data_IF_827291551292
#
_entry.id   IF_827291551292
#
_cell.length_a   1.000
_cell.length_b   1.000
_cell.length_c   1.000
_cell.angle_alpha   90.00
_cell.angle_beta   90.00
_cell.angle_gamma   90.00
#
_symmetry.space_group_name_H-M   'P 1'
#
loop_
_entity.id
_entity.type
_entity.pdbx_description
1 polymer ?
#
# COMPACT_ATOMS: atom_id res chain seq x y z
N UNK A 1 -14.84 1.46 4.62
CA UNK A 1 -13.94 1.01 4.79
C UNK A 1 -14.39 -0.47 3.90
N UNK A 2 -13.29 -1.15 3.65
CA UNK A 2 -13.17 -2.33 2.68
C UNK A 2 -12.69 -3.37 4.01
N UNK A 3 -13.27 -4.52 3.91
CA UNK A 3 -12.63 -5.71 5.15
C UNK A 3 -11.51 -5.70 5.38
N UNK A 4 -10.08 -5.49 4.06
CA UNK A 4 -9.35 -5.62 3.99
C UNK A 4 -8.61 -4.02 4.65
N UNK A 5 -8.52 -3.22 4.33
CA UNK A 5 -8.53 -2.32 4.94
C UNK A 5 -8.33 -1.68 6.13
N UNK A 6 -9.83 -2.01 6.74
CA UNK A 6 -9.43 -2.41 8.05
C UNK A 6 -8.65 -3.88 9.12
N UNK A 7 -8.29 -5.12 8.28
CA UNK A 7 -7.65 -5.78 8.86
C UNK A 7 -6.57 -5.13 8.75
N UNK A 8 -5.81 -4.37 7.44
CA UNK A 8 -4.68 -3.65 7.36
C UNK A 8 -4.49 -2.54 8.43
N UNK A 9 -5.79 -1.42 8.61
CA UNK A 9 -5.29 -0.38 10.01
C UNK A 9 -4.86 -1.41 11.49
N UNK A 10 -5.62 -2.65 11.95
CA UNK A 10 -5.46 -3.18 12.56
C UNK A 10 -3.95 -3.89 12.56
N UNK A 11 -3.58 -4.68 11.60
CA UNK A 11 -1.95 -4.90 11.49
C UNK A 11 -1.24 -3.96 11.78
N UNK A 12 -1.66 -2.62 11.10
CA UNK A 12 -0.51 -1.30 11.12
C UNK A 12 -0.41 -0.83 12.41
N UNK A 13 -1.34 -0.78 13.10
CA UNK A 13 -1.57 -0.16 14.68
C UNK A 13 -0.67 -1.58 15.71
N UNK A 14 -0.85 -2.56 15.06
CA UNK A 14 0.07 -3.87 16.02
C UNK A 14 1.46 -3.35 15.77
N UNK A 15 2.10 -3.52 14.76
CA UNK A 15 3.40 -3.29 14.32
C UNK A 15 3.66 -1.91 14.77
N UNK A 16 3.35 -0.52 14.90
CA UNK A 16 3.44 1.26 15.44
C UNK A 16 3.13 0.96 16.32
N UNK A 17 2.49 0.82 16.99
CA UNK A 17 2.11 0.85 18.18
C UNK A 17 0.64 1.83 18.34
N UNK A 18 0.20 2.35 19.66
CA UNK A 18 -1.35 2.67 20.16
C UNK A 18 -1.19 3.82 19.58
N UNK A 19 -0.57 5.07 18.98
CA UNK A 19 -0.30 6.55 18.58
C UNK A 19 -0.58 6.80 17.19
N UNK A 20 -1.35 5.87 16.55
CA UNK A 20 -2.05 5.88 15.18
C UNK A 20 -3.63 6.20 15.57
N UNK A 21 -4.13 7.20 15.08
CA UNK A 21 -5.27 8.15 14.79
C UNK A 21 -5.91 7.10 13.90
N UNK A 22 -6.87 6.32 13.67
CA UNK A 22 -7.60 5.91 12.60
C UNK A 22 -8.44 6.89 12.13
N UNK A 23 -8.57 7.66 10.88
CA UNK A 23 -9.68 8.37 10.25
C UNK A 23 -10.09 7.98 9.08
N UNK A 24 -11.04 8.23 8.63
CA UNK A 24 -11.74 8.15 7.47
C UNK A 24 -11.14 9.47 6.78
N UNK A 25 -10.80 9.36 5.55
CA UNK A 25 -10.40 10.30 4.22
C UNK A 25 -11.36 11.33 4.16
N UNK A 26 -12.39 11.26 4.42
CA UNK A 26 -13.66 12.39 3.92
C UNK A 26 -13.59 13.17 5.27
N UNK A 27 -12.92 12.84 5.97
CA UNK A 27 -12.86 13.79 7.48
C UNK A 27 -11.83 14.78 7.98
N UNK A 28 -10.59 14.55 6.77
CA UNK A 28 -9.27 15.22 7.29
C UNK A 28 -9.65 16.43 6.59
N UNK A 29 -8.81 17.65 7.23
CA UNK A 29 -8.96 19.03 6.75
C UNK A 29 -7.62 18.80 6.10
N UNK A 30 -7.46 19.82 5.35
CA UNK A 30 -5.83 20.51 5.02
C UNK A 30 -4.92 20.50 5.31
N UNK A 31 -4.95 20.97 6.13
CA UNK A 31 -3.72 20.53 7.70
C UNK A 31 -3.09 19.97 8.09
N UNK A 32 -4.31 18.67 8.39
CA UNK A 32 -4.07 16.79 8.58
C UNK A 32 -3.66 16.49 7.18
N UNK A 33 -3.98 17.17 6.00
CA UNK A 33 -2.96 15.71 4.97
C UNK A 33 -1.77 16.51 4.59
N UNK A 34 -1.21 17.55 5.20
CA UNK A 34 -0.17 18.45 5.30
C UNK A 34 1.06 17.33 6.91
N UNK A 35 0.38 16.37 7.65
CA UNK A 35 1.44 15.99 8.65
C UNK A 35 1.51 14.36 7.88
N UNK A 36 2.20 14.11 8.93
CA UNK A 36 2.31 12.50 8.84
C UNK A 36 1.49 11.43 8.59
N UNK A 37 1.56 10.50 7.51
CA UNK A 37 0.10 9.84 6.93
C UNK A 37 0.27 8.77 6.87
N UNK A 38 -0.43 7.47 7.12
CA UNK A 38 -0.46 6.25 6.72
C UNK A 38 -2.01 6.18 6.17
N UNK A 39 -2.07 6.48 5.06
CA UNK A 39 -2.91 5.90 4.32
C UNK A 39 -2.98 4.25 3.69
N UNK A 40 -4.72 3.79 3.56
CA UNK A 40 -4.97 2.59 3.75
C UNK A 40 -5.94 2.18 2.76
N UNK A 41 -5.45 1.47 1.45
CA UNK A 41 -6.22 1.57 0.58
C UNK A 41 -6.41 2.40 -0.53
N UNK A 42 -7.00 1.58 -1.35
CA UNK A 42 -7.47 2.86 -2.73
C UNK A 42 -8.23 3.67 -3.21
N UNK A 43 -8.39 4.69 -1.88
CA UNK A 43 -9.14 5.76 -1.63
C UNK A 43 -8.62 7.45 -2.86
N UNK A 44 -9.38 8.23 -2.79
CA UNK A 44 -8.90 9.17 -3.02
C UNK A 44 -7.82 10.41 -3.04
N UNK A 45 -7.35 10.17 -1.54
CA UNK A 45 -5.95 10.58 -0.96
C UNK A 45 -5.00 9.46 -1.57
N UNK A 46 -5.13 8.87 -1.44
CA UNK A 46 -4.42 7.58 -2.20
C UNK A 46 -3.97 7.85 -3.39
N UNK A 47 -5.07 8.09 -4.02
CA UNK A 47 -4.63 8.32 -5.60
C UNK A 47 -4.37 9.62 -5.85
N UNK A 48 -4.22 11.10 -5.12
CA UNK A 48 -4.12 12.05 -5.20
C UNK A 48 -2.33 12.16 -4.74
N UNK A 49 -2.15 11.11 -3.78
CA UNK A 49 -0.75 10.68 -3.12
C UNK A 49 0.27 10.12 -4.25
N UNK A 50 -0.72 9.58 -5.02
CA UNK A 50 0.41 8.18 -5.87
C UNK A 50 0.33 8.91 -7.40
N UNK A 51 -0.45 10.19 -7.59
CA UNK A 51 -0.48 11.23 -8.81
C UNK A 51 1.26 11.56 -8.94
N UNK A 52 1.03 12.80 -7.49
CA UNK A 52 2.04 13.75 -6.85
C UNK A 52 3.66 12.95 -7.00
N UNK A 53 3.43 11.25 -6.85
CA UNK A 53 4.93 10.53 -6.50
C UNK A 53 5.03 9.86 -7.91
N UNK A 54 4.21 10.02 -8.76
CA UNK A 54 4.33 9.61 -10.12
C UNK A 54 5.53 9.74 -11.30
N UNK A 55 6.43 10.99 -10.69
CA UNK A 55 8.02 11.10 -11.02
C UNK A 55 9.20 10.16 -10.20
N UNK A 56 8.49 9.75 -9.20
CA UNK A 56 9.30 9.46 -7.81
C UNK A 56 9.14 7.85 -8.02
N UNK A 57 8.55 7.22 -8.02
CA UNK A 57 7.89 5.73 -7.91
C UNK A 57 8.52 4.85 -9.43
N UNK A 58 8.77 3.98 -9.00
CA UNK A 58 8.54 2.98 -10.04
C UNK A 58 7.33 2.21 -9.67
N UNK A 59 6.92 1.87 -9.23
CA UNK A 59 5.70 0.95 -8.20
C UNK A 59 4.29 1.71 -8.32
N UNK A 60 3.18 1.31 -9.15
CA UNK A 60 1.84 2.11 -8.91
C UNK A 60 0.67 1.39 -9.55
N UNK A 61 -0.53 1.90 -9.07
CA UNK A 61 -1.28 0.89 -9.69
C UNK A 61 -1.94 1.70 -11.46
N UNK A 62 -2.06 0.15 -12.15
CA UNK A 62 -3.45 0.92 -12.95
C UNK A 62 -4.75 1.45 -12.88
N UNK A 63 -5.31 1.92 -13.61
CA UNK A 63 -6.34 2.46 -13.59
C UNK A 63 -7.64 1.90 -12.81
N UNK A 64 -8.20 2.97 -11.94
CA UNK A 64 -8.67 1.84 -10.53
C UNK A 64 -8.28 0.77 -9.65
N UNK A 65 -7.04 0.87 -9.59
CA UNK A 65 -6.24 0.03 -8.68
C UNK A 65 -6.43 -1.50 -9.17
N UNK A 66 -7.34 -1.72 -10.20
CA UNK A 66 -7.08 -2.97 -10.39
C UNK A 66 -5.82 -4.35 -10.96
N UNK A 67 -4.65 -3.28 -10.99
CA UNK A 67 -3.34 -3.82 -11.03
C UNK A 67 -2.10 -3.26 -10.31
N UNK A 68 -1.12 -4.10 -10.31
CA UNK A 68 -0.10 -2.83 -10.30
C UNK A 68 1.14 -3.31 -11.32
N UNK A 69 2.14 -2.43 -11.00
CA UNK A 69 3.04 -2.23 -12.08
C UNK A 69 4.18 -1.79 -11.92
N UNK A 70 5.25 -2.67 -12.28
CA UNK A 70 6.53 -1.69 -11.74
C UNK A 70 7.32 -1.53 -13.36
N UNK A 71 7.33 -0.23 -13.47
CA UNK A 71 8.38 0.75 -14.37
C UNK A 71 9.64 -0.15 -15.31
N UNK A 72 10.10 -0.24 -13.76
CA UNK A 72 11.52 -0.43 -13.97
C UNK A 72 12.20 -1.92 -14.72
N UNK A 73 11.68 -2.86 -13.94
CA UNK A 73 11.19 -4.41 -14.54
C UNK A 73 10.25 -4.68 -15.72
N UNK A 74 8.90 -3.91 -16.25
CA UNK A 74 7.79 -3.87 -16.86
C UNK A 74 7.45 -5.02 -16.41
N UNK A 75 7.28 -4.96 -15.16
CA UNK A 75 6.27 -6.52 -14.78
C UNK A 75 4.86 -5.73 -14.26
N UNK A 76 4.29 -6.13 -14.81
CA UNK A 76 2.53 -5.80 -14.19
C UNK A 76 1.42 -7.29 -14.14
N UNK A 77 0.63 -7.13 -13.45
CA UNK A 77 -0.24 -7.93 -12.68
C UNK A 77 -1.28 -7.78 -11.92
N UNK A 78 -2.46 -8.58 -12.62
CA UNK A 78 -3.48 -8.32 -11.97
C UNK A 78 -3.91 -9.63 -11.13
N UNK A 79 -5.21 -9.07 -9.93
CA UNK A 79 -5.43 -10.60 -9.01
C UNK A 79 -6.21 -11.17 -10.27
N UNK A 80 -5.39 -12.57 -9.56
CA UNK A 80 -5.94 -13.76 -10.24
C UNK A 80 -7.12 -14.82 -9.50
N UNK A 81 -7.68 -15.04 -10.35
CA UNK A 81 -9.20 -15.79 -9.82
C UNK A 81 -9.49 -17.05 -10.42
N UNK A 82 -9.84 -18.24 -9.31
CA UNK A 82 -10.16 -19.48 -10.31
C UNK A 82 -11.57 -19.38 -10.87
N UNK A 83 -11.52 -20.25 -11.91
CA UNK A 83 -12.70 -21.03 -12.78
C UNK A 83 -14.26 -20.66 -11.86
N UNK A 84 -14.40 -20.89 -10.69
CA UNK A 84 -15.30 -20.51 -9.55
C UNK A 84 -15.62 -18.82 -8.92
N UNK A 85 -14.35 -18.21 -9.76
CA UNK A 85 -14.21 -16.43 -9.68
C UNK A 85 -13.92 -16.05 -8.13
N UNK A 86 -13.80 -17.00 -7.04
CA UNK A 86 -13.22 -16.96 -5.78
C UNK A 86 -11.13 -16.20 -6.34
N UNK A 87 -11.19 -15.42 -5.69
CA UNK A 87 -9.55 -14.69 -5.67
C UNK A 87 -8.59 -15.41 -5.28
N UNK A 88 -7.48 -16.06 -6.04
CA UNK A 88 -6.29 -16.97 -5.45
C UNK A 88 -4.79 -16.62 -5.35
N UNK A 89 -4.67 -15.21 -5.94
CA UNK A 89 -3.76 -13.73 -5.61
C UNK A 89 -4.41 -12.89 -6.19
N UNK A 90 -3.30 -11.72 -4.96
CA UNK A 90 -3.80 -10.86 -4.85
C UNK A 90 -2.43 -9.66 -4.88
N UNK A 91 -2.19 -8.59 -5.25
CA UNK A 91 -1.04 -7.50 -5.07
C UNK A 91 -1.58 -6.48 -4.43
N UNK A 92 -0.45 -6.25 -3.71
CA UNK A 92 -0.43 -4.42 -2.97
C UNK A 92 1.25 -4.05 -3.17
N UNK A 93 1.25 -2.58 -2.26
CA UNK A 93 2.38 -1.67 -2.64
C UNK A 93 2.18 -1.33 -1.11
N UNK A 94 3.48 -1.51 -0.96
CA UNK A 94 3.88 -0.78 0.31
C UNK A 94 4.96 0.52 0.06
N UNK A 95 4.65 1.64 0.21
CA UNK A 95 5.67 2.95 -0.02
C UNK A 95 5.37 3.81 1.07
N UNK A 96 6.91 4.10 1.41
CA UNK A 96 7.19 5.10 2.26
C UNK A 96 7.66 6.66 1.53
N UNK A 97 7.22 7.33 1.26
CA UNK A 97 7.94 8.39 0.98
C UNK A 97 8.03 9.54 1.40
N UNK A 98 8.40 10.91 1.09
CA UNK A 98 8.09 12.14 0.87
C UNK A 98 6.58 12.71 1.29
N UNK A 99 6.04 13.31 2.24
CA UNK A 99 4.92 13.33 2.23
C UNK A 99 4.48 14.95 0.74
N UNK A 100 4.10 14.53 -0.33
CA UNK A 100 3.96 15.31 -1.70
C UNK A 100 3.10 16.58 -1.11
N UNK A 101 2.68 16.74 0.05
CA UNK A 101 1.77 17.91 0.26
C UNK A 101 2.51 18.81 1.72
N UNK A 102 3.16 18.51 1.57
CA UNK A 102 4.40 19.19 2.30
C UNK A 102 6.04 17.90 3.06
N UNK A 103 6.53 18.44 1.60
CA UNK A 103 7.47 17.51 1.67
C UNK A 103 8.81 17.46 3.01
N UNK A 104 9.40 18.44 3.06
CA UNK A 104 10.43 19.14 4.10
C UNK A 104 10.04 18.62 5.38
N UNK A 105 8.77 18.62 5.84
CA UNK A 105 8.41 18.28 7.11
C UNK A 105 7.73 17.29 7.81
N UNK A 106 6.86 16.28 6.20
CA UNK A 106 6.29 14.96 6.63
C UNK A 106 6.29 13.77 5.68
N UNK A 107 6.01 12.69 6.01
CA UNK A 107 5.99 11.73 5.74
C UNK A 107 5.02 10.78 4.95
N UNK A 108 4.65 10.46 4.03
CA UNK A 108 3.46 9.26 3.88
C UNK A 108 4.15 7.97 3.69
N UNK A 109 3.28 7.05 3.82
CA UNK A 109 3.10 5.67 4.57
C UNK A 109 2.26 5.50 3.39
N UNK A 110 1.28 4.56 2.55
CA UNK A 110 0.58 3.98 1.65
C UNK A 110 1.15 2.56 1.86
N UNK A 111 -0.23 2.04 2.01
CA UNK A 111 -0.29 0.30 2.08
C UNK A 111 -1.78 0.47 1.24
N UNK A 112 -1.75 0.08 0.01
CA UNK A 112 -3.08 -0.57 -0.57
C UNK A 112 -2.46 -1.44 -1.66
N UNK A 113 -4.05 -2.64 -1.94
CA UNK A 113 -4.14 -3.38 -2.51
C UNK A 113 -5.00 -3.51 -4.02
N UNK A 114 -4.47 -4.42 -4.53
CA UNK A 114 -5.68 -4.32 -6.10
C UNK A 114 -6.89 -4.74 -5.67
N UNK A 115 -6.83 -5.35 -4.70
CA UNK A 115 -8.27 -6.04 -3.50
C UNK A 115 -7.84 -6.12 -1.67
N UNK A 116 -8.85 -6.58 -1.44
CA UNK A 116 -8.85 -6.10 -0.42
C UNK A 116 -7.37 -6.83 0.65
N UNK A 117 -7.55 -8.40 0.17
CA UNK A 117 -6.29 -8.95 0.67
C UNK A 117 -4.78 -8.57 0.12
N UNK A 118 -4.80 -7.93 -0.92
CA UNK A 118 -4.10 -7.18 -1.53
C UNK A 118 -3.71 -6.11 -0.31
N UNK A 119 -4.15 -5.08 0.46
CA UNK A 119 -4.28 -4.30 1.25
C UNK A 119 -3.90 -4.62 2.42
N UNK A 120 -4.81 -5.94 2.98
CA UNK A 120 -4.01 -6.74 4.05
C UNK A 120 -2.97 -7.05 4.36
N UNK A 121 -2.54 -7.85 2.93
CA UNK A 121 -0.81 -8.19 2.82
C UNK A 121 0.32 -7.57 2.84
N UNK A 122 -0.20 -6.05 1.95
CA UNK A 122 0.56 -5.17 2.03
C UNK A 122 1.03 -4.68 3.62
N UNK A 123 0.01 -4.41 4.55
CA UNK A 123 0.14 -4.09 6.10
C UNK A 123 0.88 -5.58 6.72
N UNK A 124 0.54 -6.19 6.37
CA UNK A 124 1.47 -7.65 6.99
C UNK A 124 2.87 -7.29 6.67
N UNK A 125 3.47 -6.97 6.02
CA UNK A 125 4.64 -7.25 5.04
C UNK A 125 5.30 -5.97 5.37
N UNK A 126 4.63 -4.60 5.90
CA UNK A 126 5.12 -3.59 5.71
C UNK A 126 7.00 -3.84 6.45
N UNK A 127 6.67 -4.22 7.69
CA UNK A 127 8.09 -4.50 8.85
C UNK A 127 9.13 -4.92 7.65
N UNK A 128 8.88 -6.08 7.08
CA UNK A 128 9.47 -6.66 6.00
C UNK A 128 10.07 -6.01 4.64
N UNK A 129 9.05 -4.78 4.35
CA UNK A 129 9.39 -3.99 3.05
C UNK A 129 10.17 -3.20 3.55
N UNK A 130 10.10 -2.81 5.15
CA UNK A 130 11.16 -1.48 5.11
C UNK A 130 12.40 -2.08 5.63
N UNK A 131 12.78 -2.93 6.04
CA UNK A 131 14.14 -3.98 6.04
C UNK A 131 14.63 -3.75 5.09
N UNK A 132 14.06 -4.65 3.85
CA UNK A 132 14.31 -4.98 2.60
C UNK A 132 14.96 -3.57 1.79
N UNK A 133 13.85 -2.79 1.95
CA UNK A 133 14.14 -1.35 1.44
C UNK A 133 15.20 -1.18 1.52
N UNK A 134 15.70 -0.62 2.73
CA UNK A 134 17.00 -0.13 3.15
C UNK A 134 17.22 1.02 3.04
N UNK A 135 16.19 2.08 2.88
CA UNK A 135 15.96 3.46 2.85
C UNK A 135 15.01 4.37 3.97
N UNK A 136 15.49 5.55 3.77
CA UNK A 136 14.55 6.38 4.39
C UNK A 136 13.01 6.06 3.78
N UNK A 137 13.20 6.22 2.62
CA UNK A 137 12.08 6.13 1.70
C UNK A 137 12.03 5.03 0.78
N UNK A 138 11.35 4.29 0.61
CA UNK A 138 10.78 2.93 -0.21
C UNK A 138 9.88 2.90 -0.96
N UNK A 139 9.76 1.89 -2.00
CA UNK A 139 8.44 1.19 -2.30
C UNK A 139 8.75 -0.29 -2.23
N UNK A 140 7.69 -1.30 -2.52
CA UNK A 140 7.72 -2.60 -2.24
C UNK A 140 6.77 -2.78 -2.67
N UNK A 141 6.44 -3.83 -3.54
CA UNK A 141 5.56 -5.15 -4.20
C UNK A 141 5.27 -5.99 -3.67
N UNK A 142 4.06 -6.27 -2.98
CA UNK A 142 3.59 -7.82 -2.29
C UNK A 142 2.81 -8.31 -2.69
N UNK A 143 3.01 -9.74 -3.03
CA UNK A 143 2.31 -10.76 -3.64
C UNK A 143 1.59 -11.59 -2.05
N UNK A 144 0.49 -12.00 -2.65
CA UNK A 144 -0.26 -13.17 -1.62
C UNK A 144 -0.77 -13.93 -2.12
N UNK A 145 -1.17 -15.04 -1.99
CA UNK A 145 -2.02 -16.44 -2.57
C UNK A 145 -3.16 -16.60 -1.08
N UNK A 146 -4.30 -16.70 -1.48
CA UNK A 146 -5.74 -16.54 -1.17
C UNK A 146 -6.26 -18.01 -1.01
N UNK A 147 -6.33 -18.58 -0.09
CA UNK A 147 -7.11 -19.94 0.40
C UNK A 147 -8.61 -19.42 1.27
N UNK A 148 -9.43 -20.09 1.18
CA UNK A 148 -10.63 -20.22 1.59
C UNK A 148 -10.98 -18.50 2.64
N UNK A 149 -11.10 -17.76 1.76
CA UNK A 149 -11.19 -16.07 2.28
C UNK A 149 -10.15 -15.63 2.96
N UNK A 150 -8.63 -16.15 3.09
CA UNK A 150 -7.50 -15.77 3.92
C UNK A 150 -6.48 -15.28 3.14
N UNK A 151 -5.82 -14.74 3.27
CA UNK A 151 -4.36 -14.39 2.97
C UNK A 151 -3.59 -14.87 3.04
N UNK A 152 -2.44 -15.62 2.39
CA UNK A 152 -1.23 -16.46 2.95
C UNK A 152 -0.35 -16.80 1.71
N UNK A 153 1.18 -17.34 2.18
CA UNK A 153 2.00 -16.74 1.94
C UNK A 153 2.32 -15.32 1.79
N UNK A 154 2.60 -14.27 2.18
CA UNK A 154 2.43 -13.04 1.91
C UNK A 154 4.37 -13.13 1.67
N UNK A 155 4.55 -12.39 0.65
CA UNK A 155 5.94 -12.38 0.72
C UNK A 155 6.28 -10.62 0.14
N UNK A 156 7.61 -10.22 0.28
CA UNK A 156 7.77 -8.76 -0.61
C UNK A 156 8.60 -9.77 -1.93
N UNK A 157 8.00 -9.04 -2.97
CA UNK A 157 8.61 -9.91 -4.23
C UNK A 157 9.48 -8.99 -4.56
N UNK A 158 9.39 -7.70 -4.53
CA UNK A 158 10.41 -6.48 -4.73
C UNK A 158 10.56 -5.50 -3.59
N UNK A 159 11.43 -4.77 -3.27
CA UNK A 159 12.03 -3.68 -2.32
C UNK A 159 12.73 -2.81 -2.94
N UNK A 160 12.91 -1.19 -2.64
CA UNK A 160 13.61 -0.84 -3.64
C UNK A 160 13.64 1.02 -2.76
N UNK A 161 14.70 1.48 -2.57
CA UNK A 161 14.81 2.78 -2.16
C UNK A 161 14.47 3.71 -3.34
N UNK A 162 13.89 4.57 -2.39
CA UNK A 162 13.26 6.01 -3.56
C UNK A 162 14.49 7.04 -3.11
N UNK A 163 14.96 7.80 -3.83
CA UNK A 163 15.98 8.95 -3.52
C UNK A 163 15.23 10.18 -3.56
#
# INVERSE_FOLDING_TARGET
>A
MAEGDLLAAVELQAQLGTAVRLVETESLTEEEIRSDLILIGGNSLTGRVLERLDGVLSLGFAEHGASVYDRKSGFAASPRYDDAGEPRVDYGLVIRAANPFAPETAEVVVVAGCGSHGTAAAAEAFDEAEALGGYRHFEALVETTIFRGSHRDTFVREARGIA
#
